data_IF_529181085554
#
_entry.id   IF_529181085554
#
_cell.length_a   1.000
_cell.length_b   1.000
_cell.length_c   1.000
_cell.angle_alpha   90.00
_cell.angle_beta   90.00
_cell.angle_gamma   90.00
#
_symmetry.space_group_name_H-M   'P 1'
#
loop_
_entity.id
_entity.type
_entity.pdbx_description
1 polymer ?
#
# COMPACT_ATOMS: atom_id res chain seq x y z
N UNK A 1 -17.54 -18.33 40.84
CA UNK A 1 -17.44 -17.12 41.84
C UNK A 1 -16.42 -17.58 42.52
N UNK A 2 -15.19 -17.42 41.93
CA UNK A 2 -13.71 -17.58 42.29
C UNK A 2 -12.76 -17.09 41.40
N UNK A 3 -12.84 -16.17 40.67
CA UNK A 3 -11.87 -15.51 39.61
C UNK A 3 -11.90 -14.02 39.45
N UNK A 4 -13.01 -13.36 40.19
CA UNK A 4 -13.04 -12.29 40.81
C UNK A 4 -12.01 -11.20 41.80
N UNK A 5 -11.51 -12.16 42.76
CA UNK A 5 -11.24 -12.00 44.10
C UNK A 5 -9.06 -11.86 43.63
N UNK A 6 -8.98 -12.13 42.65
CA UNK A 6 -7.17 -12.71 42.11
C UNK A 6 -6.97 -10.78 41.63
N UNK A 7 -7.97 -10.36 40.98
CA UNK A 7 -7.21 -9.82 39.74
C UNK A 7 -7.64 -7.90 41.00
N UNK A 8 -8.88 -8.36 41.99
CA UNK A 8 -8.60 -7.19 42.98
C UNK A 8 -7.67 -7.37 44.16
N UNK A 9 -6.67 -8.22 44.10
CA UNK A 9 -5.49 -8.11 45.50
C UNK A 9 -4.19 -7.66 44.62
N UNK A 10 -4.19 -7.84 43.11
CA UNK A 10 -2.78 -7.45 42.42
C UNK A 10 -2.95 -6.01 41.96
N UNK A 11 -4.03 -5.50 41.76
CA UNK A 11 -4.63 -4.05 41.61
C UNK A 11 -4.02 -2.97 42.87
N UNK A 12 -4.64 -3.18 44.01
CA UNK A 12 -3.95 -2.91 45.21
C UNK A 12 -2.96 -2.55 45.72
N UNK A 13 -1.84 -3.74 45.32
CA UNK A 13 -0.34 -3.25 45.52
C UNK A 13 0.13 -2.61 44.70
N UNK A 14 -0.36 -1.94 43.15
CA UNK A 14 0.43 -1.19 42.31
C UNK A 14 -0.45 0.75 42.85
N UNK A 15 -0.94 0.93 43.76
CA UNK A 15 -1.79 2.13 44.21
C UNK A 15 -1.28 2.55 45.64
N UNK A 16 0.48 2.62 45.59
CA UNK A 16 0.73 2.99 47.36
C UNK A 16 1.85 3.21 46.50
N UNK A 17 2.11 4.00 45.74
CA UNK A 17 3.70 4.55 45.82
C UNK A 17 4.51 5.56 44.42
N UNK A 18 3.70 5.72 43.59
CA UNK A 18 3.43 6.30 42.39
C UNK A 18 2.57 7.29 42.42
N UNK A 19 2.76 8.90 42.98
CA UNK A 19 2.36 9.82 42.71
C UNK A 19 3.02 10.72 41.14
N UNK A 20 2.46 9.93 40.33
CA UNK A 20 2.86 10.33 38.11
C UNK A 20 2.50 11.66 38.45
N UNK A 21 3.24 13.07 38.62
CA UNK A 21 2.58 14.01 37.88
C UNK A 21 2.57 13.26 36.13
N UNK A 22 1.37 12.89 35.51
CA UNK A 22 0.87 12.44 34.50
C UNK A 22 0.89 13.30 34.01
N UNK A 23 1.82 14.14 32.95
CA UNK A 23 1.43 15.23 31.85
C UNK A 23 0.27 14.62 30.63
N UNK A 24 -0.77 15.75 31.29
CA UNK A 24 -1.80 15.23 29.90
C UNK A 24 -1.00 15.32 28.35
N UNK A 25 -0.84 14.50 28.05
CA UNK A 25 -0.07 14.24 26.82
C UNK A 25 -0.88 15.31 25.74
N UNK A 26 -2.22 15.67 25.37
CA UNK A 26 -2.93 16.13 25.16
C UNK A 26 -2.47 17.94 24.85
N UNK A 27 -2.03 18.12 26.10
CA UNK A 27 -1.81 19.30 26.98
C UNK A 27 0.27 19.67 26.46
N UNK A 28 0.82 18.98 26.01
CA UNK A 28 2.15 19.18 25.63
C UNK A 28 2.54 20.10 24.38
N UNK A 29 3.51 21.24 24.86
CA UNK A 29 3.88 22.04 23.68
C UNK A 29 4.87 21.26 22.90
N UNK A 30 4.20 20.64 21.38
CA UNK A 30 5.24 19.98 20.84
C UNK A 30 6.50 20.59 20.09
N UNK A 31 6.88 21.91 20.80
CA UNK A 31 8.49 22.50 20.80
C UNK A 31 9.24 22.12 21.94
N UNK A 32 8.52 21.68 22.77
CA UNK A 32 9.66 21.20 24.38
C UNK A 32 10.07 20.16 24.26
N UNK A 33 11.51 20.17 24.41
CA UNK A 33 11.72 18.96 24.65
C UNK A 33 11.69 17.79 25.91
N UNK A 34 10.88 16.75 25.99
CA UNK A 34 10.68 16.38 27.32
C UNK A 34 11.61 15.13 27.09
N UNK A 35 12.41 15.45 28.51
CA UNK A 35 13.14 14.51 28.84
C UNK A 35 12.56 13.30 29.64
N UNK A 36 12.30 11.87 29.33
CA UNK A 36 12.22 10.62 29.92
C UNK A 36 13.36 10.09 30.21
N UNK A 37 13.13 9.95 31.87
CA UNK A 37 13.57 9.19 32.26
C UNK A 37 13.98 7.64 31.53
N UNK A 38 15.21 7.21 31.81
CA UNK A 38 16.20 6.14 31.40
C UNK A 38 15.56 5.05 32.18
N UNK A 39 13.94 4.35 31.95
CA UNK A 39 13.81 3.18 32.20
C UNK A 39 12.67 2.72 31.55
N UNK A 40 13.41 1.76 30.49
CA UNK A 40 12.89 0.60 29.53
C UNK A 40 13.64 -0.48 29.60
N UNK A 41 12.69 -1.16 30.86
CA UNK A 41 13.07 -2.86 30.90
C UNK A 41 12.52 -3.22 29.75
N UNK A 42 13.71 -3.58 28.46
CA UNK A 42 13.09 -4.59 27.53
C UNK A 42 12.90 -6.11 27.81
N UNK A 43 12.28 -6.55 27.83
CA UNK A 43 11.78 -7.99 27.60
C UNK A 43 12.48 -8.64 26.64
N UNK A 44 13.73 -9.46 26.40
CA UNK A 44 13.63 -9.74 25.13
C UNK A 44 13.06 -11.34 25.33
N UNK A 45 12.03 -11.54 24.05
CA UNK A 45 11.33 -12.77 23.58
C UNK A 45 12.62 -12.85 22.57
N UNK A 46 13.21 -13.71 22.22
CA UNK A 46 13.78 -14.56 21.53
C UNK A 46 13.23 -15.19 20.16
N UNK A 47 12.12 -14.13 19.50
CA UNK A 47 11.82 -15.27 18.48
C UNK A 47 12.89 -14.71 17.69
N UNK A 48 12.80 -15.62 16.44
CA UNK A 48 14.12 -15.90 15.61
C UNK A 48 13.67 -15.13 14.51
N UNK A 49 13.88 -13.52 14.27
CA UNK A 49 13.55 -12.54 13.76
C UNK A 49 14.43 -12.21 12.46
N UNK A 50 15.36 -12.82 12.44
CA UNK A 50 16.62 -12.25 11.46
C UNK A 50 16.04 -12.47 10.27
N UNK A 51 15.85 -11.35 9.43
CA UNK A 51 15.29 -11.37 7.83
C UNK A 51 16.88 -11.44 6.91
N UNK A 52 16.71 -12.63 6.68
CA UNK A 52 17.60 -12.69 5.46
C UNK A 52 17.67 -12.38 4.14
N UNK A 53 18.91 -11.81 3.26
CA UNK A 53 19.03 -11.53 1.88
C UNK A 53 19.81 -12.05 1.28
N UNK A 54 19.68 -12.67 0.15
CA UNK A 54 20.57 -13.03 -0.56
C UNK A 54 20.27 -12.00 -2.35
N UNK A 55 21.42 -11.79 -3.01
CA UNK A 55 21.49 -11.08 -4.11
C UNK A 55 22.06 -12.07 -5.28
N UNK A 56 21.28 -12.25 -5.90
CA UNK A 56 21.87 -13.19 -7.47
C UNK A 56 22.72 -12.21 -8.01
N UNK A 57 23.53 -12.63 -8.73
CA UNK A 57 25.05 -12.15 -9.55
C UNK A 57 23.99 -11.20 -10.81
N UNK A 58 22.76 -11.65 -11.54
CA UNK A 58 22.06 -10.49 -11.83
C UNK A 58 21.38 -9.69 -11.05
N UNK A 59 21.69 -9.09 -9.85
CA UNK A 59 20.98 -8.16 -8.99
C UNK A 59 19.88 -8.23 -8.43
N UNK A 60 18.50 -9.50 -9.26
CA UNK A 60 17.95 -9.99 -7.67
C UNK A 60 18.10 -10.32 -6.61
N UNK A 61 16.96 -9.40 -5.90
CA UNK A 61 17.39 -9.28 -4.44
C UNK A 61 16.30 -10.50 -4.50
N UNK A 62 16.26 -11.49 -2.98
CA UNK A 62 15.70 -12.20 -2.39
C UNK A 62 15.71 -12.12 -1.01
N UNK A 63 14.80 -11.52 0.04
CA UNK A 63 14.26 -11.76 1.20
C UNK A 63 13.67 -12.64 1.70
N UNK A 64 14.07 -13.09 2.82
CA UNK A 64 12.75 -13.70 4.00
C UNK A 64 12.91 -13.98 5.30
N UNK A 65 11.54 -14.37 6.03
CA UNK A 65 11.81 -14.15 7.09
C UNK A 65 10.87 -15.32 7.42
N UNK A 66 11.41 -16.44 8.37
CA UNK A 66 11.07 -17.57 8.22
C UNK A 66 10.03 -17.58 9.78
N UNK A 67 8.63 -17.85 9.92
CA UNK A 67 7.98 -17.13 11.08
C UNK A 67 7.39 -18.88 11.36
N UNK A 68 7.11 -19.20 12.28
CA UNK A 68 6.69 -20.40 13.32
C UNK A 68 5.08 -20.88 12.32
N UNK A 69 4.42 -21.28 11.61
CA UNK A 69 3.56 -21.56 10.96
C UNK A 69 3.48 -22.55 9.58
N UNK A 70 2.34 -23.38 9.25
CA UNK A 70 1.56 -23.56 8.48
C UNK A 70 1.78 -23.08 6.80
N UNK A 71 1.32 -21.45 7.03
CA UNK A 71 1.54 -20.83 5.89
C UNK A 71 2.47 -19.90 5.57
N UNK A 72 2.60 -19.94 4.58
CA UNK A 72 3.35 -18.61 3.95
C UNK A 72 2.74 -17.65 2.92
N UNK A 73 3.42 -16.04 2.96
CA UNK A 73 3.41 -15.58 1.73
C UNK A 73 4.31 -15.21 0.60
N UNK A 74 4.59 -15.47 -0.80
CA UNK A 74 5.59 -14.68 -1.37
C UNK A 74 5.05 -13.64 -2.56
N UNK A 75 5.65 -12.57 -2.52
CA UNK A 75 5.17 -11.93 -3.45
C UNK A 75 6.98 -11.32 -4.29
N UNK A 76 6.60 -10.70 -5.41
CA UNK A 76 7.43 -10.13 -6.54
C UNK A 76 7.01 -8.79 -6.19
N UNK A 77 7.88 -7.90 -6.06
CA UNK A 77 7.71 -6.53 -6.02
C UNK A 77 8.72 -5.77 -6.76
N UNK A 78 8.00 -4.61 -7.69
CA UNK A 78 8.85 -4.34 -8.76
C UNK A 78 8.98 -3.05 -8.80
N UNK A 79 10.15 -2.42 -8.60
CA UNK A 79 10.29 -0.92 -8.84
C UNK A 79 9.42 -0.16 -10.07
N UNK A 80 8.53 -0.29 -10.06
CA UNK A 80 7.12 0.37 -11.35
C UNK A 80 5.83 0.88 -10.74
N UNK A 81 5.13 1.47 -11.35
CA UNK A 81 3.93 2.21 -11.46
C UNK A 81 4.12 3.43 -11.84
N UNK A 82 2.40 3.78 -11.34
CA UNK A 82 2.63 5.18 -11.84
C UNK A 82 3.94 6.56 -11.98
N UNK A 83 4.42 6.43 -11.01
CA UNK A 83 5.75 7.26 -10.58
C UNK A 83 6.79 6.98 -12.28
N UNK A 84 6.74 6.04 -12.39
CA UNK A 84 7.34 5.89 -14.26
C UNK A 84 7.20 6.00 -15.09
N UNK A 85 6.29 6.81 -15.39
CA UNK A 85 4.95 7.10 -16.62
C UNK A 85 5.31 8.19 -17.21
N UNK A 86 6.27 9.18 -16.94
CA UNK A 86 6.69 10.08 -17.56
C UNK A 86 7.03 9.58 -19.50
N UNK A 87 7.60 8.71 -19.63
CA UNK A 87 7.84 8.48 -20.66
C UNK A 87 6.33 7.44 -21.36
N UNK A 88 5.29 7.36 -20.52
CA UNK A 88 4.65 6.18 -21.17
C UNK A 88 2.97 6.94 -21.34
N UNK A 89 2.04 6.49 -21.66
CA UNK A 89 0.51 7.01 -21.89
C UNK A 89 0.04 6.41 -20.17
N UNK A 90 -0.40 7.38 -19.44
CA UNK A 90 -0.68 7.40 -18.48
C UNK A 90 -1.64 6.54 -18.10
N UNK A 91 -1.75 5.58 -17.08
CA UNK A 91 -2.62 4.51 -16.95
C UNK A 91 -1.82 3.24 -17.26
N UNK A 92 -0.46 2.61 -17.98
CA UNK A 92 -0.71 1.89 -18.19
C UNK A 92 -0.42 0.85 -16.97
N UNK A 93 0.31 1.37 -16.15
CA UNK A 93 0.11 0.16 -14.73
C UNK A 93 -0.49 0.34 -14.50
N UNK A 94 -1.67 0.89 -14.60
CA UNK A 94 -3.14 0.30 -13.82
C UNK A 94 -4.01 -1.00 -14.99
N UNK A 95 -3.59 -0.42 -16.14
CA UNK A 95 -3.75 -2.29 -17.06
C UNK A 95 -2.84 -2.76 -16.58
N UNK A 96 -1.66 -2.83 -16.30
CA UNK A 96 -0.94 -4.05 -15.80
C UNK A 96 -1.71 -4.81 -14.31
N UNK A 97 -2.21 -3.84 -13.61
CA UNK A 97 -2.95 -4.07 -12.45
C UNK A 97 -3.90 -5.51 -12.87
N UNK A 98 -4.93 -4.86 -13.80
CA UNK A 98 -5.45 -5.71 -14.29
C UNK A 98 -5.33 -6.94 -15.28
N UNK A 99 -4.06 -7.28 -16.08
CA UNK A 99 -3.79 -8.35 -16.73
C UNK A 99 -2.85 -8.79 -15.73
N UNK A 100 -2.46 -8.73 -14.76
CA UNK A 100 -2.07 -9.56 -13.85
C UNK A 100 -2.55 -10.72 -13.25
N UNK A 101 -1.66 -11.64 -13.56
CA UNK A 101 -1.81 -13.47 -13.34
C UNK A 101 -2.80 -13.68 -14.11
N UNK A 102 -3.12 -13.04 -14.96
CA UNK A 102 -3.84 -13.04 -17.02
C UNK A 102 -3.00 -14.61 -17.44
N UNK A 103 -2.69 -14.73 -18.60
CA UNK A 103 -2.49 -15.67 -19.18
C UNK A 103 -0.88 -15.66 -19.42
N UNK A 104 -0.21 -16.70 -19.58
CA UNK A 104 1.63 -16.48 -19.58
C UNK A 104 1.59 -17.91 -20.75
N UNK A 105 3.20 -18.50 -20.67
CA UNK A 105 3.42 -19.60 -20.97
C UNK A 105 2.92 -21.01 -20.30
N UNK A 106 2.36 -20.74 -19.07
CA UNK A 106 1.79 -22.31 -18.48
C UNK A 106 0.45 -22.19 -18.12
N UNK A 107 -0.04 -20.90 -18.09
CA UNK A 107 -1.41 -20.48 -17.88
C UNK A 107 -2.62 -20.33 -19.57
N UNK A 108 -2.98 -20.57 -19.92
CA UNK A 108 -4.13 -20.17 -21.06
C UNK A 108 -4.82 -19.21 -20.33
N UNK A 109 -5.43 -18.21 -19.57
CA UNK A 109 -5.86 -17.45 -18.96
C UNK A 109 -6.08 -17.38 -17.71
N UNK A 110 -6.63 -16.55 -17.41
CA UNK A 110 -7.15 -16.25 -15.61
C UNK A 110 -7.56 -17.25 -15.24
N UNK A 111 -8.62 -17.70 -15.31
CA UNK A 111 -9.00 -19.03 -14.69
C UNK A 111 -8.46 -19.94 -14.86
N UNK A 112 -7.58 -20.80 -15.17
CA UNK A 112 -6.61 -21.46 -15.51
C UNK A 112 -5.33 -21.24 -14.39
N UNK A 113 -4.87 -20.24 -13.94
CA UNK A 113 -4.60 -19.58 -13.03
C UNK A 113 -5.17 -19.86 -11.83
N UNK A 114 -6.65 -19.23 -11.22
CA UNK A 114 -7.45 -19.44 -10.43
C UNK A 114 -8.02 -21.03 -10.12
N UNK A 115 -7.44 -21.78 -11.05
CA UNK A 115 -7.40 -23.04 -10.51
C UNK A 115 -6.78 -24.27 -10.14
N UNK A 116 -5.27 -23.44 -10.58
CA UNK A 116 -4.03 -23.89 -10.15
C UNK A 116 -3.78 -23.32 -8.82
N UNK A 117 -4.42 -22.35 -8.18
CA UNK A 117 -4.34 -21.44 -6.74
C UNK A 117 -5.10 -21.85 -5.70
N UNK A 118 -6.44 -22.84 -6.61
CA UNK A 118 -7.60 -23.23 -5.75
C UNK A 118 -6.97 -24.67 -5.26
N UNK A 119 -6.43 -25.12 -6.38
CA UNK A 119 -5.47 -26.71 -5.85
C UNK A 119 -4.75 -26.71 -5.03
N UNK A 120 -3.77 -25.31 -4.26
CA UNK A 120 -3.17 -25.08 -3.54
C UNK A 120 -3.79 -24.66 -2.06
N UNK A 121 -5.04 -24.29 -2.11
CA UNK A 121 -5.91 -23.60 -0.95
C UNK A 121 -5.26 -22.08 -1.16
N UNK A 122 -4.81 -21.55 -2.04
CA UNK A 122 -4.00 -20.50 -2.06
C UNK A 122 -5.03 -19.21 -2.81
N UNK A 123 -4.52 -17.73 -2.27
CA UNK A 123 -5.30 -16.89 -2.75
C UNK A 123 -3.76 -15.88 -3.12
N UNK A 124 -4.03 -15.00 -4.48
CA UNK A 124 -3.44 -14.23 -4.90
C UNK A 124 -3.55 -12.82 -5.46
N UNK A 125 -2.97 -11.79 -5.59
CA UNK A 125 -3.85 -10.88 -5.59
C UNK A 125 -2.10 -9.67 -6.32
N UNK A 126 -2.40 -8.90 -7.67
CA UNK A 126 -1.70 -8.09 -8.33
C UNK A 126 -2.29 -6.65 -7.61
N UNK A 127 -1.08 -5.88 -7.35
CA UNK A 127 -1.68 -4.55 -6.27
C UNK A 127 -0.08 -3.24 -7.39
N UNK A 128 -1.09 -2.26 -7.28
CA UNK A 128 0.07 -1.56 -7.88
C UNK A 128 -0.05 0.06 -6.51
N UNK A 129 1.25 0.54 -6.77
CA UNK A 129 1.61 1.40 -5.83
C UNK A 129 2.25 2.29 -6.33
N UNK A 130 2.13 3.78 -6.27
CA UNK A 130 2.63 4.88 -6.85
C UNK A 130 4.36 4.55 -7.76
N UNK A 131 5.07 3.71 -6.84
CA UNK A 131 6.50 3.65 -6.90
C UNK A 131 6.86 2.10 -7.09
N UNK A 132 5.95 1.20 -6.56
CA UNK A 132 6.20 -0.31 -6.84
C UNK A 132 4.63 -1.24 -8.10
N UNK A 133 4.99 -2.15 -7.95
CA UNK A 133 4.08 -3.43 -8.19
C UNK A 133 4.17 -4.45 -7.92
N UNK A 134 2.91 -5.07 -7.01
CA UNK A 134 3.34 -6.10 -6.01
C UNK A 134 2.51 -7.73 -6.51
N UNK A 135 3.01 -8.28 -6.86
CA UNK A 135 2.57 -9.68 -7.54
C UNK A 135 2.64 -10.38 -6.17
N UNK A 136 1.46 -11.20 -5.68
CA UNK A 136 1.77 -11.67 -4.07
C UNK A 136 0.44 -12.74 -4.38
N UNK A 137 1.35 -14.41 -3.60
CA UNK A 137 0.89 -15.21 -3.29
C UNK A 137 0.77 -15.71 -1.77
N UNK A 138 -0.13 -16.47 -1.47
CA UNK A 138 -0.11 -16.25 0.26
C UNK A 138 -1.17 -18.27 0.03
N UNK A 139 -0.58 -19.43 1.02
CA UNK A 139 -1.14 -20.22 0.99
C UNK A 139 -0.43 -21.33 1.84
N UNK A 140 -0.35 -22.58 2.03
CA UNK A 140 0.32 -23.82 2.76
C UNK A 140 1.64 -23.64 2.29
N UNK A 141 2.91 -23.37 3.03
CA UNK A 141 3.97 -23.81 3.07
C UNK A 141 4.48 -24.81 2.07
N UNK A 142 3.89 -26.15 2.60
CA UNK A 142 4.05 -27.22 1.36
C UNK A 142 3.50 -27.19 -0.13
N UNK A 143 2.84 -26.20 0.01
CA UNK A 143 2.39 -26.00 -1.70
C UNK A 143 3.72 -25.01 -2.55
N UNK A 144 4.70 -24.33 -1.84
CA UNK A 144 6.06 -23.88 -1.58
C UNK A 144 6.70 -23.42 -3.26
N UNK A 145 6.93 -24.65 -3.78
CA UNK A 145 7.39 -25.10 -4.90
C UNK A 145 6.41 -24.32 -6.18
N UNK A 146 5.22 -25.01 -6.25
CA UNK A 146 4.26 -24.57 -6.94
C UNK A 146 3.73 -23.18 -7.15
N UNK A 147 3.18 -22.41 -5.68
CA UNK A 147 2.94 -21.34 -5.49
C UNK A 147 4.64 -20.28 -6.59
N UNK A 148 5.84 -20.46 -6.18
CA UNK A 148 6.96 -19.76 -6.90
C UNK A 148 6.74 -20.23 -8.21
N UNK A 149 6.23 -21.02 -8.86
CA UNK A 149 6.10 -21.22 -10.11
C UNK A 149 5.18 -20.43 -10.57
N UNK A 150 4.16 -19.98 -9.53
CA UNK A 150 2.76 -19.75 -10.85
C UNK A 150 3.23 -18.36 -10.71
N UNK A 151 3.96 -17.63 -9.29
CA UNK A 151 4.28 -16.65 -9.90
C UNK A 151 5.45 -15.75 -10.83
N UNK A 152 6.47 -16.79 -11.08
CA UNK A 152 7.58 -16.56 -12.46
C UNK A 152 6.64 -16.69 -13.12
N UNK A 153 5.84 -17.68 -13.52
CA UNK A 153 5.56 -17.05 -14.88
C UNK A 153 4.41 -16.66 -14.90
N UNK A 154 2.93 -15.97 -14.26
CA UNK A 154 2.59 -14.82 -14.34
C UNK A 154 3.24 -13.70 -14.79
N UNK A 155 4.35 -13.88 -13.94
CA UNK A 155 5.52 -12.03 -13.95
C UNK A 155 6.10 -11.87 -14.67
N UNK A 156 6.99 -13.05 -15.15
CA UNK A 156 7.89 -13.24 -16.62
C UNK A 156 7.78 -14.04 -17.57
N UNK A 157 6.78 -14.37 -17.62
CA UNK A 157 5.81 -15.39 -19.23
C UNK A 157 4.92 -14.96 -19.69
N UNK A 158 3.94 -13.41 -19.36
CA UNK A 158 2.60 -12.77 -19.60
C UNK A 158 2.82 -12.95 -21.07
N UNK A 159 1.30 -13.21 -21.43
CA UNK A 159 1.22 -13.26 -23.08
C UNK A 159 1.06 -11.69 -23.43
N UNK A 160 0.39 -11.06 -22.72
CA UNK A 160 -0.43 -9.32 -23.10
C UNK A 160 -1.30 -10.06 -24.19
N UNK A 161 -2.13 -10.55 -24.63
CA UNK A 161 -3.37 -10.49 -25.80
C UNK A 161 -3.61 -9.10 -26.20
N UNK A 162 -3.60 -8.21 -27.02
CA UNK A 162 -4.87 -7.75 -27.66
C UNK A 162 -6.26 -7.96 -27.20
N UNK A 163 -6.83 -8.81 -27.29
CA UNK A 163 -8.02 -9.14 -26.42
C UNK A 163 -7.98 -9.14 -24.88
N UNK A 164 -7.44 -9.31 -24.40
CA UNK A 164 -6.92 -9.41 -22.45
C UNK A 164 -6.72 -7.77 -22.37
N UNK A 165 -6.26 -6.60 -23.33
CA UNK A 165 -5.80 -5.56 -23.08
C UNK A 165 -7.47 -4.74 -23.45
N UNK A 166 -8.30 -5.22 -24.15
CA UNK A 166 -9.37 -4.51 -24.52
C UNK A 166 -10.57 -4.87 -23.28
N UNK A 167 -10.23 -6.53 -22.69
CA UNK A 167 -10.78 -6.39 -21.24
C UNK A 167 -10.82 -6.04 -20.07
N UNK A 168 -9.49 -5.41 -20.24
CA UNK A 168 -8.50 -4.96 -19.15
C UNK A 168 -9.41 -2.96 -19.04
N UNK A 169 -9.23 -2.74 -20.08
CA UNK A 169 -10.13 -1.25 -21.07
C UNK A 169 -11.35 -1.26 -20.33
N UNK A 170 -12.17 -2.36 -20.33
CA UNK A 170 -13.39 -2.45 -20.09
C UNK A 170 -13.94 -2.72 -18.37
N UNK A 171 -12.65 -3.42 -18.45
CA UNK A 171 -12.93 -3.34 -16.48
C UNK A 171 -12.39 -1.88 -15.28
N UNK A 172 -11.44 -1.26 -16.49
CA UNK A 172 -10.71 0.09 -15.53
C UNK A 172 -12.32 0.69 -16.00
N UNK A 173 -12.48 0.83 -17.23
CA UNK A 173 -13.62 1.66 -17.40
C UNK A 173 -14.95 1.43 -15.90
N UNK A 174 -15.46 0.28 -16.49
CA UNK A 174 -16.50 0.70 -15.57
C UNK A 174 -15.96 0.43 -13.99
N UNK A 175 -14.74 0.22 -13.73
CA UNK A 175 -14.15 0.83 -12.16
C UNK A 175 -14.19 2.36 -12.09
N UNK A 176 -13.90 3.11 -12.98
CA UNK A 176 -14.02 4.49 -13.14
C UNK A 176 -14.96 4.84 -12.82
N UNK A 177 -16.37 4.70 -13.50
CA UNK A 177 -17.73 4.71 -13.42
C UNK A 177 -18.21 4.15 -12.07
N UNK A 178 -17.95 3.03 -11.51
CA UNK A 178 -18.23 2.78 -10.15
C UNK A 178 -17.52 3.73 -9.01
N UNK A 179 -16.34 4.28 -9.49
CA UNK A 179 -15.79 5.21 -8.28
C UNK A 179 -16.25 6.28 -8.40
N UNK A 180 -16.90 6.85 -9.69
CA UNK A 180 -17.17 8.04 -9.60
C UNK A 180 -19.47 7.90 -9.31
N UNK A 181 -19.34 7.05 -9.69
CA UNK A 181 -21.09 6.63 -8.67
C UNK A 181 -20.51 6.64 -7.15
N UNK A 182 -19.70 5.97 -6.71
CA UNK A 182 -19.54 6.00 -5.35
C UNK A 182 -18.63 6.10 -5.21
N UNK A 183 -18.07 7.40 -4.82
CA UNK A 183 -16.66 8.05 -4.46
C UNK A 183 -16.32 7.45 -3.33
N UNK A 184 -14.65 6.04 -3.49
CA UNK A 184 -14.19 5.96 -1.90
C UNK A 184 -13.35 7.22 -2.08
N UNK A 185 -13.65 8.33 -0.49
CA UNK A 185 -13.04 9.40 0.05
C UNK A 185 -11.78 9.45 -0.15
N UNK A 186 -11.50 8.73 0.82
CA UNK A 186 -9.92 8.54 1.16
C UNK A 186 -9.32 8.44 -0.16
N UNK A 187 -9.04 7.04 -1.32
CA UNK A 187 -8.40 7.17 -2.13
C UNK A 187 -8.77 8.67 -3.12
N UNK A 188 -9.57 8.88 -3.03
CA UNK A 188 -10.21 10.07 -4.71
C UNK A 188 -9.35 11.13 -3.60
N UNK A 189 -9.35 11.58 -2.45
CA UNK A 189 -8.59 13.00 -1.57
C UNK A 189 -7.00 12.30 -1.73
N UNK A 190 -6.89 11.59 -1.47
CA UNK A 190 -4.90 10.78 -1.31
C UNK A 190 -4.72 10.83 -3.15
N UNK A 191 -5.55 10.76 -4.23
CA UNK A 191 -5.06 11.13 -5.64
C UNK A 191 -5.31 12.53 -6.09
N UNK A 192 -6.08 13.06 -5.50
CA UNK A 192 -6.38 14.64 -5.52
C UNK A 192 -5.32 15.32 -5.24
N UNK A 193 -4.76 15.12 -3.65
CA UNK A 193 -3.53 15.49 -3.04
C UNK A 193 -2.21 14.94 -3.44
N UNK A 194 -2.23 13.96 -4.21
CA UNK A 194 -0.58 13.62 -5.15
C UNK A 194 -0.36 14.47 -6.37
N UNK A 195 -1.48 14.51 -7.40
CA UNK A 195 -1.64 14.97 -8.34
C UNK A 195 -1.81 16.46 -7.91
N UNK A 196 -1.73 17.44 -7.21
CA UNK A 196 -1.84 18.31 -7.00
C UNK A 196 -0.73 18.72 -6.55
N UNK A 197 -0.26 17.97 -5.20
CA UNK A 197 0.76 18.70 -4.95
C UNK A 197 2.37 18.50 -6.26
N UNK A 198 2.59 17.68 -6.91
CA UNK A 198 3.81 16.39 -7.45
C UNK A 198 3.06 17.49 -9.38
N UNK A 199 1.74 17.78 -9.52
CA UNK A 199 1.65 18.18 -10.87
C UNK A 199 2.04 16.87 -11.52
N UNK A 200 2.68 17.64 -12.88
CA UNK A 200 3.00 16.54 -14.32
C UNK A 200 4.38 16.10 -14.15
N UNK A 201 4.39 15.70 -12.69
CA UNK A 201 6.43 15.37 -12.68
C UNK A 201 5.80 13.74 -10.87
N UNK A 202 6.36 12.79 -11.93
CA UNK A 202 7.10 11.34 -11.06
C UNK A 202 5.68 10.94 -10.06
N UNK A 203 5.56 11.31 -8.98
CA UNK A 203 4.46 11.00 -7.82
C UNK A 203 3.28 11.49 -8.21
N UNK A 204 3.09 12.80 -8.76
CA UNK A 204 1.64 13.60 -9.41
C UNK A 204 0.94 12.62 -10.67
N UNK A 205 2.08 12.07 -11.21
CA UNK A 205 1.36 11.14 -12.39
C UNK A 205 0.11 10.38 -12.06
N UNK A 206 -0.82 10.28 -12.98
CA UNK A 206 -2.18 9.41 -12.02
C UNK A 206 -1.89 8.07 -11.35
N UNK A 207 -2.96 7.77 -10.50
CA UNK A 207 -2.64 6.44 -10.09
C UNK A 207 -3.65 5.61 -11.16
N UNK A 208 -4.73 6.06 -11.62
CA UNK A 208 -5.83 5.53 -12.20
C UNK A 208 -5.31 6.36 -13.65
N UNK A 209 -6.04 5.28 -14.18
CA UNK A 209 -5.95 5.58 -16.27
C UNK A 209 -7.13 6.90 -16.19
N UNK A 210 -6.49 7.91 -17.03
CA UNK A 210 -7.10 8.77 -16.71
C UNK A 210 -8.18 8.39 -18.14
N UNK A 211 -9.51 8.93 -18.26
CA UNK A 211 -10.76 8.15 -19.12
C UNK A 211 -10.22 8.52 -20.60
N UNK A 212 -9.58 9.60 -20.85
CA UNK A 212 -9.41 9.96 -22.44
C UNK A 212 -8.14 9.03 -22.30
N UNK A 213 -8.01 8.50 -21.91
CA UNK A 213 -6.58 7.49 -21.91
C UNK A 213 -6.59 6.05 -22.48
N UNK A 214 -8.69 5.54 -22.09
CA UNK A 214 -8.52 4.35 -22.22
C UNK A 214 -8.73 3.43 -23.38
N UNK A 215 -8.84 4.43 -24.76
CA UNK A 215 -8.70 4.12 -25.67
C UNK A 215 -6.87 4.31 -26.50
N UNK A 216 -6.21 4.89 -26.11
CA UNK A 216 -5.00 4.98 -26.64
C UNK A 216 -3.89 4.32 -25.97
N UNK A 217 -4.00 3.61 -24.91
CA UNK A 217 -3.40 2.17 -23.92
C UNK A 217 -3.03 1.35 -25.03
N UNK A 218 -2.05 0.67 -25.78
CA UNK A 218 -2.29 -0.02 -26.72
C UNK A 218 -1.39 -1.66 -26.07
N UNK A 219 -1.40 -2.29 -26.59
CA UNK A 219 -0.30 -3.92 -26.52
C UNK A 219 0.85 -3.14 -26.32
N UNK A 220 1.45 -2.80 -27.31
CA UNK A 220 2.89 -2.76 -27.36
C UNK A 220 3.19 -1.22 -26.82
N UNK A 221 2.84 -0.58 -25.46
CA UNK A 221 2.93 0.29 -25.11
C UNK A 221 3.06 -0.37 -23.74
N UNK A 222 2.39 -1.25 -22.86
CA UNK A 222 2.31 -2.25 -22.03
C UNK A 222 3.63 -3.09 -21.96
N UNK A 223 4.12 -4.21 -23.01
CA UNK A 223 4.81 -4.45 -23.46
C UNK A 223 6.16 -3.50 -23.23
N UNK A 224 6.49 -2.55 -24.23
CA UNK A 224 7.47 -1.44 -23.62
C UNK A 224 7.49 -0.77 -21.94
N UNK A 225 6.42 -1.03 -21.26
CA UNK A 225 6.68 -0.37 -20.23
C UNK A 225 7.25 -1.64 -19.29
N UNK A 226 6.43 -2.85 -19.35
CA UNK A 226 7.31 -4.03 -18.69
C UNK A 226 8.29 -4.11 -19.12
N UNK A 227 8.99 -4.28 -20.56
CA UNK A 227 10.24 -4.59 -20.99
C UNK A 227 11.25 -3.46 -20.53
N UNK A 228 11.02 -2.23 -20.10
CA UNK A 228 11.67 -0.96 -19.34
C UNK A 228 11.75 -1.22 -18.04
N UNK A 229 10.58 -1.48 -16.90
CA UNK A 229 10.94 -1.54 -15.68
C UNK A 229 11.13 -3.14 -15.30
N UNK A 230 10.39 -3.89 -15.87
CA UNK A 230 11.14 -5.53 -15.23
C UNK A 230 12.50 -5.86 -15.06
N UNK A 231 13.03 -5.67 -14.58
CA UNK A 231 14.61 -5.71 -14.71
C UNK A 231 14.88 -6.61 -12.90
N UNK A 232 15.90 -7.69 -13.10
CA UNK A 232 16.51 -8.13 -11.97
C UNK A 232 16.42 -7.12 -11.14
N UNK A 233 17.68 -6.36 -11.39
CA UNK A 233 18.21 -5.16 -10.20
C UNK A 233 16.76 -4.28 -9.79
N UNK A 234 15.79 -4.17 -10.36
CA UNK A 234 14.57 -3.60 -10.52
C UNK A 234 13.32 -4.40 -9.34
N UNK A 235 14.04 -5.97 -8.94
CA UNK A 235 12.62 -6.77 -8.74
C UNK A 235 13.39 -7.35 -7.31
N UNK A 236 12.49 -7.12 -6.09
CA UNK A 236 12.62 -8.29 -4.72
C UNK A 236 11.77 -9.11 -4.52
N UNK A 237 12.37 -10.40 -4.62
CA UNK A 237 11.11 -11.86 -3.60
C UNK A 237 11.05 -11.40 -2.55
N UNK A 238 10.28 -11.63 -1.79
CA UNK A 238 9.91 -11.58 -0.43
C UNK A 238 9.48 -12.57 0.32
N UNK A 239 9.44 -13.49 0.47
CA UNK A 239 8.70 -14.49 1.44
C UNK A 239 8.79 -14.59 3.09
N UNK A 240 7.58 -14.96 3.93
CA UNK A 240 7.16 -15.12 5.19
C UNK A 240 6.70 -16.22 5.68
N UNK A 241 7.49 -16.78 6.58
CA UNK A 241 7.22 -18.34 6.35
C UNK A 241 7.46 -19.75 5.99
N UNK A 242 8.75 -18.84 5.24
CA UNK A 242 9.41 -20.23 4.39
C UNK A 242 11.02 -19.92 4.73
N UNK A 243 11.32 -21.15 4.60
CA UNK A 243 13.00 -21.27 5.14
C UNK A 243 13.65 -20.28 3.63
N UNK A 244 14.80 -19.65 4.14
CA UNK A 244 15.70 -19.02 2.86
C UNK A 244 16.54 -19.76 2.25
N UNK A 245 16.88 -21.03 2.36
CA UNK A 245 18.03 -21.46 1.28
C UNK A 245 16.25 -22.22 0.14
N UNK A 246 15.48 -22.95 0.98
CA UNK A 246 14.15 -23.09 0.21
C UNK A 246 13.78 -22.12 -1.25
N UNK A 247 14.18 -20.99 -0.15
CA UNK A 247 13.12 -20.04 -1.37
C UNK A 247 14.58 -19.65 -2.49
N UNK A 248 15.46 -19.48 -1.86
CA UNK A 248 16.40 -19.37 -2.95
C UNK A 248 16.70 -20.52 -4.20
N UNK A 249 16.74 -21.44 -3.73
CA UNK A 249 16.80 -22.77 -4.63
C UNK A 249 15.16 -22.31 -5.70
N UNK A 250 14.13 -22.72 -5.24
CA UNK A 250 12.81 -22.47 -6.10
C UNK A 250 13.34 -21.42 -6.96
N UNK A 251 13.30 -20.07 -6.51
CA UNK A 251 13.42 -18.64 -7.45
C UNK A 251 14.73 -19.04 -8.60
N UNK A 252 15.85 -19.51 -8.14
CA UNK A 252 17.10 -20.15 -9.08
C UNK A 252 16.22 -20.84 -10.57
N UNK A 253 15.27 -21.75 -9.58
CA UNK A 253 14.50 -22.68 -10.47
C UNK A 253 13.84 -21.86 -11.56
N UNK A 254 12.94 -21.22 -10.51
CA UNK A 254 11.60 -20.76 -11.68
C UNK A 254 11.82 -19.57 -12.47
N UNK A 255 12.89 -18.59 -11.74
CA UNK A 255 12.69 -17.27 -12.11
C UNK A 255 13.85 -16.73 -13.50
N UNK A 256 14.70 -18.45 -13.91
CA UNK A 256 15.53 -18.41 -14.67
C UNK A 256 15.07 -18.58 -16.02
N UNK A 257 15.16 -18.07 -17.38
CA UNK A 257 15.56 -16.52 -17.35
C UNK A 257 14.87 -15.61 -16.69
N UNK A 258 15.66 -14.42 -16.07
CA UNK A 258 15.28 -13.51 -14.80
C UNK A 258 14.73 -11.87 -15.79
N UNK A 259 14.71 -12.41 -17.15
CA UNK A 259 13.88 -11.32 -17.44
C UNK A 259 12.44 -11.55 -18.19
N UNK A 260 11.70 -10.33 -18.14
CA UNK A 260 10.29 -10.95 -19.04
C UNK A 260 10.18 -11.89 -20.40
N UNK A 261 9.67 -12.55 -21.12
CA UNK A 261 9.84 -13.13 -22.53
C UNK A 261 9.50 -12.04 -23.68
N UNK A 262 8.43 -11.05 -22.89
CA UNK A 262 8.09 -9.78 -23.52
C UNK A 262 9.03 -8.90 -24.05
N UNK A 263 10.25 -8.94 -23.59
CA UNK A 263 11.18 -7.94 -23.90
C UNK A 263 12.20 -8.82 -25.12
N UNK A 264 11.95 -9.80 -24.96
CA UNK A 264 12.24 -10.31 -26.42
C UNK A 264 11.46 -9.73 -28.11
N UNK A 265 10.68 -9.13 -27.56
CA UNK A 265 9.77 -8.70 -28.70
C UNK A 265 9.98 -7.56 -29.43
N UNK A 266 9.77 -6.93 -30.52
CA UNK A 266 10.36 -6.14 -31.57
C UNK A 266 9.86 -5.03 -30.77
N UNK A 267 9.12 -4.36 -30.41
CA UNK A 267 8.29 -3.17 -29.65
C UNK A 267 9.28 -3.06 -28.66
N UNK A 268 9.97 -4.14 -27.44
CA UNK A 268 10.80 -4.22 -26.84
C UNK A 268 11.87 -3.61 -27.20
N UNK A 269 12.44 -3.03 -28.35
CA UNK A 269 14.28 -2.76 -28.54
C UNK A 269 14.03 -1.70 -28.07
N UNK A 270 15.28 -1.34 -28.35
CA UNK A 270 16.18 0.15 -28.08
C UNK A 270 15.24 1.39 -27.11
N UNK A 271 14.21 0.69 -25.94
CA UNK A 271 14.00 1.48 -25.20
C UNK A 271 14.59 2.48 -24.04
N UNK A 272 14.43 3.44 -23.69
CA UNK A 272 15.17 4.55 -23.24
C UNK A 272 15.39 3.73 -21.61
N UNK A 273 16.44 4.03 -20.55
CA UNK A 273 15.95 3.33 -19.21
C UNK A 273 15.36 3.84 -18.59
N UNK A 274 14.75 3.05 -17.24
CA UNK A 274 13.76 3.55 -16.10
C UNK A 274 13.67 5.26 -15.96
N UNK A 275 12.63 5.64 -16.02
CA UNK A 275 12.79 7.74 -14.99
C UNK A 275 13.32 6.80 -13.77
N UNK A 276 14.59 8.13 -13.69
CA UNK A 276 14.92 8.20 -12.15
C UNK A 276 14.58 9.32 -11.42
N UNK A 277 14.07 10.11 -12.19
CA UNK A 277 13.83 11.69 -11.92
C UNK A 277 13.41 12.06 -10.58
N UNK A 278 13.86 12.77 -9.63
CA UNK A 278 13.66 12.80 -8.10
C UNK A 278 11.93 13.36 -8.19
N UNK A 279 10.84 13.47 -7.48
CA UNK A 279 10.24 13.80 -7.23
C UNK A 279 10.40 15.38 -6.79
N UNK A 280 9.50 16.14 -7.54
CA UNK A 280 9.55 17.65 -6.81
C UNK A 280 8.05 18.17 -6.28
N UNK A 281 8.22 18.65 -4.89
CA UNK A 281 7.45 19.24 -4.58
C UNK A 281 6.86 20.10 -4.62
N UNK A 282 5.56 20.47 -5.71
CA UNK A 282 4.86 22.02 -6.17
C UNK A 282 3.87 22.68 -5.16
N UNK A 283 3.44 21.95 -4.22
CA UNK A 283 2.11 22.49 -3.71
C UNK A 283 1.04 23.01 -4.50
N UNK A 284 -0.11 23.12 -4.40
CA UNK A 284 -1.23 23.81 -5.00
C UNK A 284 -2.34 23.14 -4.13
N UNK A 285 -3.70 23.77 -4.84
CA UNK A 285 -5.06 23.76 -4.53
C UNK A 285 -5.76 23.32 -5.76
N UNK A 286 -6.69 22.18 -5.16
CA UNK A 286 -7.72 21.86 -6.14
C UNK A 286 -9.03 21.45 -5.55
N UNK A 287 -9.92 22.19 -6.03
CA UNK A 287 -11.17 21.88 -5.33
C UNK A 287 -12.26 21.08 -6.83
N UNK A 288 -12.82 20.35 -6.08
CA UNK A 288 -13.40 19.26 -7.51
C UNK A 288 -14.86 19.49 -6.95
N UNK A 289 -16.02 20.21 -7.27
CA UNK A 289 -17.24 20.43 -6.87
C UNK A 289 -17.83 19.08 -7.80
N UNK A 290 -19.17 18.33 -6.83
CA UNK A 290 -20.09 17.00 -7.46
C UNK A 290 -21.05 17.65 -6.82
N UNK A 291 -21.69 16.99 -8.17
CA UNK A 291 -23.19 17.35 -7.71
C UNK A 291 -23.98 15.80 -6.92
N UNK A 292 -24.11 15.74 -5.78
CA UNK A 292 -24.40 14.33 -4.71
C UNK A 292 -25.77 14.43 -5.45
N UNK A 293 -27.40 15.00 -5.61
CA UNK A 293 -28.47 14.32 -6.19
C UNK A 293 -28.19 13.22 -7.05
N UNK A 294 -27.25 12.93 -7.55
CA UNK A 294 -27.19 11.59 -8.53
C UNK A 294 -27.21 10.05 -7.66
N UNK A 295 -26.78 10.33 -6.76
CA UNK A 295 -25.92 9.20 -6.10
C UNK A 295 -27.18 8.83 -4.98
N UNK A 296 -27.35 7.39 -5.44
CA UNK A 296 -28.54 6.46 -4.75
C UNK A 296 -27.90 5.57 -3.47
N UNK A 297 -26.73 6.23 -3.01
CA UNK A 297 -25.78 5.60 -1.60
C UNK A 297 -26.55 6.48 -0.80
N UNK A 298 -26.71 6.20 0.73
CA UNK A 298 -27.16 6.91 1.88
C UNK A 298 -25.48 7.82 1.88
N UNK A 299 -25.16 8.58 1.23
CA UNK A 299 -23.59 9.25 1.40
C UNK A 299 -24.15 11.09 1.83
N UNK A 300 -24.30 11.07 3.32
CA UNK A 300 -24.62 12.28 3.84
C UNK A 300 -23.86 13.33 2.82
N UNK A 301 -24.58 14.57 2.88
CA UNK A 301 -23.84 15.56 1.91
C UNK A 301 -22.93 16.39 2.42
N UNK A 302 -21.61 15.92 2.54
CA UNK A 302 -20.45 16.34 3.20
C UNK A 302 -19.40 17.19 2.02
N UNK A 303 -18.42 18.02 2.65
CA UNK A 303 -17.55 18.26 1.80
C UNK A 303 -15.95 17.60 2.57
N UNK A 304 -15.32 16.85 1.64
CA UNK A 304 -14.00 16.48 2.24
C UNK A 304 -13.00 17.24 1.36
N UNK A 305 -11.63 17.42 2.86
CA UNK A 305 -11.01 18.22 2.64
C UNK A 305 -9.72 17.38 3.05
N UNK A 306 -8.45 17.43 2.33
CA UNK A 306 -7.27 16.96 2.92
C UNK A 306 -5.83 17.81 2.48
N UNK A 307 -5.37 18.49 3.36
CA UNK A 307 -4.23 18.92 3.42
C UNK A 307 -3.03 18.28 3.73
N UNK A 308 -1.96 18.45 2.69
CA UNK A 308 -0.85 17.89 3.10
C UNK A 308 0.37 18.42 2.69
N UNK A 309 1.44 18.42 3.46
CA UNK A 309 2.92 18.95 3.45
C UNK A 309 3.93 18.04 2.92
N UNK A 310 4.79 19.00 2.56
CA UNK A 310 6.29 17.81 1.75
C UNK A 310 6.83 16.90 2.86
N UNK A 311 7.32 16.03 3.09
CA UNK A 311 7.48 15.28 3.91
C UNK A 311 9.41 14.95 3.69
N UNK A 312 9.40 14.32 4.71
CA UNK A 312 10.88 13.48 4.74
C UNK A 312 10.64 12.30 3.89
N UNK A 313 12.26 11.35 3.36
CA UNK A 313 12.29 10.46 2.68
C UNK A 313 11.86 9.16 3.80
N UNK A 314 12.03 8.44 3.56
CA UNK A 314 12.25 6.97 4.44
C UNK A 314 13.20 6.89 4.48
N UNK A 315 14.49 7.33 3.76
CA UNK A 315 15.94 6.99 4.03
C UNK A 315 16.37 7.90 5.26
N UNK A 316 15.88 8.93 5.55
CA UNK A 316 16.15 9.93 6.31
C UNK A 316 15.66 9.98 7.39
N UNK A 317 16.78 10.74 8.87
CA UNK A 317 16.76 10.51 10.06
C UNK A 317 15.19 10.88 10.73
N UNK A 318 14.82 11.87 10.11
CA UNK A 318 13.68 12.50 10.20
C UNK A 318 12.41 11.83 9.78
N UNK A 319 12.31 10.91 9.58
CA UNK A 319 11.45 9.89 8.84
C UNK A 319 10.41 9.24 10.44
N UNK A 320 10.90 8.67 11.43
CA UNK A 320 10.68 7.97 12.79
C UNK A 320 10.29 8.75 13.49
N UNK A 321 10.71 10.62 13.71
CA UNK A 321 10.12 11.43 14.15
C UNK A 321 8.38 12.25 13.51
N UNK A 322 8.56 11.71 12.11
CA UNK A 322 7.73 12.21 11.47
C UNK A 322 6.44 11.20 11.77
N UNK A 323 6.23 9.81 11.87
CA UNK A 323 6.23 8.46 12.13
C UNK A 323 5.17 9.00 13.81
N UNK A 324 6.17 9.49 14.46
CA UNK A 324 5.57 9.92 15.92
C UNK A 324 4.75 10.57 15.80
N UNK A 325 4.94 12.46 14.83
CA UNK A 325 4.26 13.15 14.94
C UNK A 325 2.66 12.32 14.47
N UNK A 326 2.65 11.88 13.47
CA UNK A 326 1.42 11.27 13.05
C UNK A 326 0.55 10.17 13.65
N UNK A 327 1.50 9.39 14.50
CA UNK A 327 0.49 8.68 15.51
C UNK A 327 -0.13 9.92 17.02
N UNK A 328 0.62 10.47 17.06
CA UNK A 328 0.53 11.93 18.10
C UNK A 328 -1.06 12.18 17.66
N UNK A 329 -1.03 13.29 16.21
CA UNK A 329 -1.79 13.94 16.12
C UNK A 329 -3.10 12.55 16.06
N UNK A 330 -2.80 11.59 15.45
CA UNK A 330 -4.29 10.94 15.27
C UNK A 330 -4.81 10.99 14.64
N UNK A 331 -6.30 10.72 15.12
CA UNK A 331 -7.31 11.03 14.81
C UNK A 331 -8.38 9.94 14.44
N UNK A 332 -9.66 9.77 13.60
CA UNK A 332 -10.46 8.35 13.74
C UNK A 332 -11.95 8.84 13.06
N UNK A 333 -13.28 8.11 12.66
CA UNK A 333 -14.39 7.86 12.88
C UNK A 333 -14.61 8.49 13.97
N UNK A 334 -16.12 9.33 13.74
CA UNK A 334 -16.70 9.33 14.80
C UNK A 334 -17.72 7.87 15.80
N UNK A 335 -18.00 7.27 14.45
CA UNK A 335 -18.56 6.06 14.82
C UNK A 335 -17.11 5.01 15.07
N UNK A 336 -16.36 4.42 16.40
CA UNK A 336 -15.29 3.99 16.24
C UNK A 336 -15.68 3.07 17.43
N UNK A 337 -16.65 1.74 17.20
CA UNK A 337 -16.96 1.14 18.50
C UNK A 337 -16.01 0.05 19.15
N UNK A 338 -14.88 0.44 19.50
CA UNK A 338 -13.40 -0.42 20.05
C UNK A 338 -13.02 0.20 21.16
N UNK A 339 -12.97 -0.96 22.10
CA UNK A 339 -12.13 -0.43 23.02
C UNK A 339 -11.35 0.35 22.96
N UNK A 340 -10.61 0.50 24.47
CA UNK A 340 -9.23 1.33 24.54
C UNK A 340 -8.12 0.92 23.78
N UNK A 341 -7.25 1.93 23.32
CA UNK A 341 -6.10 1.47 22.31
C UNK A 341 -6.14 1.71 21.08
N UNK A 342 -7.13 2.58 20.35
CA UNK A 342 -7.59 2.71 19.42
C UNK A 342 -7.17 3.82 18.62
N UNK A 343 -6.55 4.83 20.04
CA UNK A 343 -6.07 6.58 19.50
C UNK A 343 -6.69 7.15 20.13
N UNK A 344 -7.96 6.66 21.04
CA UNK A 344 -9.30 7.81 21.72
C UNK A 344 -8.86 8.99 22.35
N UNK A 345 -6.91 8.85 22.69
CA UNK A 345 -6.67 9.85 23.38
C UNK A 345 -5.50 10.57 22.47
N UNK A 346 -5.82 10.60 21.10
CA UNK A 346 -4.94 11.52 20.52
C UNK A 346 -5.21 12.97 20.00
N UNK A 347 -4.26 13.53 19.62
CA UNK A 347 -4.84 15.10 20.10
C UNK A 347 -5.98 15.49 19.41
N UNK A 348 -6.19 14.53 17.92
CA UNK A 348 -6.78 15.81 16.68
C UNK A 348 -8.30 14.86 17.09
N UNK A 349 -8.24 13.53 18.06
CA UNK A 349 -9.86 12.84 18.33
C UNK A 349 -10.30 13.97 19.79
N UNK A 350 -9.38 14.29 20.29
CA UNK A 350 -10.00 14.61 21.84
C UNK A 350 -10.36 15.96 21.76
N UNK A 351 -9.52 17.06 20.85
CA UNK A 351 -9.96 18.27 20.26
C UNK A 351 -11.29 18.52 18.96
N UNK A 352 -11.20 17.56 18.52
CA UNK A 352 -12.12 18.25 17.12
C UNK A 352 -13.65 17.03 17.59
N UNK A 353 -13.09 15.89 18.08
CA UNK A 353 -14.32 15.01 18.12
C UNK A 353 -15.39 14.53 19.10
N UNK A 354 -14.59 15.22 20.53
CA UNK A 354 -14.63 15.25 22.10
C UNK A 354 -15.54 16.61 22.49
N UNK A 355 -14.69 17.36 21.65
CA UNK A 355 -15.33 18.89 21.92
C UNK A 355 -16.32 19.88 20.92
N UNK A 356 -16.64 19.08 19.83
CA UNK A 356 -17.74 19.51 19.11
C UNK A 356 -18.88 18.86 19.45
N UNK A 357 -18.53 17.78 20.26
CA UNK A 357 -19.90 16.83 20.97
C UNK A 357 -20.75 17.71 21.45
N UNK A 358 -20.60 18.79 21.87
CA UNK A 358 -21.34 19.45 23.38
C UNK A 358 -21.98 20.37 22.87
N UNK A 359 -21.76 20.91 22.06
CA UNK A 359 -22.34 22.47 21.22
C UNK A 359 -23.93 22.17 20.52
N UNK A 360 -25.06 22.66 20.90
CA UNK A 360 -26.30 22.56 20.13
C UNK A 360 -26.69 22.73 18.67
N UNK A 361 -25.38 22.67 17.73
CA UNK A 361 -25.47 22.74 16.49
C UNK A 361 -25.81 21.29 15.64
N UNK A 362 -26.32 20.25 16.96
CA UNK A 362 -25.42 19.19 16.70
C UNK A 362 -25.65 18.09 15.93
N UNK A 363 -26.64 18.02 14.79
CA UNK A 363 -26.87 17.45 13.83
C UNK A 363 -25.95 17.33 12.53
N UNK A 364 -25.62 18.60 11.88
CA UNK A 364 -24.64 18.79 10.55
C UNK A 364 -23.12 18.62 11.00
N UNK A 365 -22.77 19.44 12.58
CA UNK A 365 -21.37 18.61 13.38
C UNK A 365 -20.84 17.37 13.50
N UNK A 366 -21.93 16.64 13.79
CA UNK A 366 -21.54 14.98 14.36
C UNK A 366 -21.61 14.36 13.47
N UNK A 367 -21.64 14.70 11.77
CA UNK A 367 -21.99 13.78 10.92
C UNK A 367 -20.66 14.19 9.47
N UNK A 368 -20.42 15.69 9.59
CA UNK A 368 -19.20 16.18 9.41
C UNK A 368 -17.90 15.79 9.32
N UNK A 369 -17.95 15.41 10.51
CA UNK A 369 -16.84 14.76 11.24
C UNK A 369 -15.98 13.39 10.98
N UNK A 370 -17.34 12.36 10.61
CA UNK A 370 -17.03 11.57 9.97
C UNK A 370 -15.54 10.68 9.85
N UNK A 371 -15.24 11.68 8.78
CA UNK A 371 -13.53 11.15 7.37
C UNK A 371 -12.67 12.40 8.15
N UNK A 372 -12.26 12.52 9.64
CA UNK A 372 -11.11 13.11 10.36
C UNK A 372 -10.44 11.92 10.30
N UNK A 373 -10.14 11.45 8.73
CA UNK A 373 -8.78 10.30 8.80
C UNK A 373 -7.76 10.54 8.28
N UNK A 374 -6.38 9.99 9.16
CA UNK A 374 -5.19 10.44 8.88
C UNK A 374 -4.93 11.89 7.88
N UNK A 375 -4.98 12.67 9.20
CA UNK A 375 -4.07 13.95 8.76
C UNK A 375 -2.37 13.84 8.32
N UNK A 376 -2.23 13.89 7.61
CA UNK A 376 -0.89 13.39 6.71
C UNK A 376 -0.54 11.96 6.20
N UNK A 377 -1.13 12.54 4.96
CA UNK A 377 -0.20 11.48 3.72
C UNK A 377 1.14 12.35 3.77
N UNK A 378 2.07 12.00 4.88
CA UNK A 378 3.05 12.69 4.69
C UNK A 378 3.62 12.31 3.30
N UNK A 379 3.28 13.31 2.16
CA UNK A 379 3.65 12.67 1.20
C UNK A 379 5.39 13.22 0.53
N UNK A 380 5.73 12.06 1.25
CA UNK A 380 7.39 11.45 0.89
C UNK A 380 8.04 11.68 -0.32
N UNK A 381 9.02 12.83 -0.51
CA UNK A 381 10.04 12.43 -1.67
C UNK A 381 10.67 11.31 -1.20
N UNK A 382 10.22 10.05 -2.56
CA UNK A 382 11.45 8.85 -2.12
C UNK A 382 12.58 9.23 -2.81
#
# INVERSE_FOLDING_TARGET
MRFASIVHRHIKHFSSGVRSNFLDITKISLKDVVTLGNNVQQKSFVEDKETKVTTLTNGLRIASQNKLGSQCAVGVIIKAGPRYEGGFVHGTSHYLEKLGFHSSDLFADRNAVQEAMENCNSIFDCQIARDFIIYAVSGFNTSMDRLIHVLSDTVLRAKITDSEVEMAARSISFELEAMERSPPVEPMLNELLHTTAYKNNTLGLPRYCPQQNLGSITRDDIIRFVATHYKPERMVIAGVGIEHDALVKSVEKYFIPTVPNVSNERVAKNLPPPDNSVSQYTGGYQKVERDLSQYHAPMPEFAHAAIGFESCSYTEEQFVPACLLHSLLGGGGSFSAGGPGKGMYTRLYVNILNENLASHHQKRFKQSTEDFHRWLPSIAPY
#
